data_IF_704701002240
#
_entry.id   IF_704701002240
#
_cell.length_a   1.000
_cell.length_b   1.000
_cell.length_c   1.000
_cell.angle_alpha   90.00
_cell.angle_beta   90.00
_cell.angle_gamma   90.00
#
_symmetry.space_group_name_H-M   'P 1'
#
loop_
_entity.id
_entity.type
_entity.pdbx_description
1 polymer ?
#
# COMPACT_ATOMS: atom_id res chain seq x y z
N UNK A 1 -15.96 -5.02 2.74
CA UNK A 1 -16.76 -3.97 2.75
C UNK A 1 -16.43 -2.52 2.86
N UNK A 2 -16.38 -1.43 2.38
CA UNK A 2 -16.02 -0.41 2.64
C UNK A 2 -16.40 0.22 4.21
N UNK A 3 -15.50 0.40 5.06
CA UNK A 3 -15.89 1.13 6.51
C UNK A 3 -16.09 2.57 6.36
N UNK A 4 -17.28 3.30 6.89
CA UNK A 4 -16.72 4.97 7.63
C UNK A 4 -15.55 4.93 8.45
N UNK A 5 -14.69 5.78 9.16
CA UNK A 5 -13.90 6.25 9.99
C UNK A 5 -13.96 6.03 11.04
N UNK A 6 -15.76 6.61 11.20
CA UNK A 6 -16.15 6.01 12.81
C UNK A 6 -16.50 4.36 13.48
N UNK A 7 -16.34 3.63 12.34
CA UNK A 7 -16.64 2.57 12.44
C UNK A 7 -15.44 1.35 11.89
N UNK A 8 -14.55 2.34 11.86
CA UNK A 8 -13.49 1.05 11.14
C UNK A 8 -12.65 0.62 12.92
N UNK A 9 -12.40 -0.38 12.66
CA UNK A 9 -11.45 -1.15 13.82
C UNK A 9 -10.16 -1.08 13.40
N UNK A 10 -9.04 -1.06 14.74
CA UNK A 10 -7.74 -1.12 14.35
C UNK A 10 -7.67 -2.52 13.74
N UNK A 11 -7.96 -3.04 13.73
CA UNK A 11 -7.51 -4.72 13.11
C UNK A 11 -7.96 -4.75 11.61
N UNK A 12 -8.96 -3.90 11.33
CA UNK A 12 -9.26 -3.29 9.72
C UNK A 12 -8.45 -2.73 8.95
N UNK A 13 -7.41 -1.54 10.17
CA UNK A 13 -7.17 -0.42 9.44
C UNK A 13 -5.62 -1.15 9.49
N UNK A 14 -5.20 -1.54 10.41
CA UNK A 14 -3.48 -2.25 10.44
C UNK A 14 -3.46 -3.25 9.13
N UNK A 15 -5.12 -3.93 8.50
CA UNK A 15 -4.45 -5.21 7.65
C UNK A 15 -4.59 -4.42 6.07
N UNK A 16 -5.56 -3.47 6.14
CA UNK A 16 -5.16 -1.89 5.02
C UNK A 16 -3.75 -1.77 4.60
N UNK A 17 -3.15 -1.12 5.94
CA UNK A 17 -2.17 -0.62 5.63
C UNK A 17 -1.09 -2.01 5.28
N UNK A 18 -1.22 -2.92 6.17
CA UNK A 18 -0.27 -4.14 5.87
C UNK A 18 -0.61 -4.81 4.59
N UNK A 19 -1.36 -4.75 3.41
CA UNK A 19 -1.50 -4.96 2.66
C UNK A 19 -1.49 -4.17 1.44
N UNK A 20 -1.63 -2.99 1.70
CA UNK A 20 -1.41 -1.78 0.25
C UNK A 20 0.14 -0.85 0.92
N UNK A 21 0.09 -0.63 1.55
CA UNK A 21 1.75 -0.29 2.18
C UNK A 21 2.84 -1.05 1.94
N UNK A 22 2.68 -1.55 3.33
CA UNK A 22 3.70 -2.81 3.99
C UNK A 22 4.09 -3.53 2.86
N UNK A 23 3.22 -4.47 2.43
CA UNK A 23 3.17 -5.69 1.53
C UNK A 23 3.95 -5.06 0.20
N UNK A 24 3.78 -4.10 -0.52
CA UNK A 24 4.61 -3.32 -1.89
C UNK A 24 6.43 -3.06 -0.95
N UNK A 25 6.05 -2.59 -0.05
CA UNK A 25 7.58 -2.11 0.35
C UNK A 25 7.91 -3.12 1.23
N UNK A 26 7.97 -4.40 1.51
CA UNK A 26 8.73 -6.14 2.03
C UNK A 26 8.91 -6.41 0.55
N UNK A 27 8.29 -6.46 -0.46
CA UNK A 27 8.79 -7.06 -1.69
C UNK A 27 9.63 -6.22 -2.93
N UNK A 28 9.08 -4.78 -2.38
CA UNK A 28 10.41 -3.90 -2.85
C UNK A 28 11.85 -4.25 -2.26
N UNK A 29 11.96 -3.95 -1.01
CA UNK A 29 13.09 -4.42 -0.68
C UNK A 29 13.58 -5.53 -0.46
N UNK A 30 12.73 -6.59 -1.15
CA UNK A 30 13.59 -8.06 -1.78
C UNK A 30 14.20 -7.74 -2.28
N UNK A 31 13.43 -7.40 -3.68
CA UNK A 31 13.52 -7.44 -4.60
C UNK A 31 14.98 -6.14 -5.26
N UNK A 32 15.13 -5.26 -4.07
CA UNK A 32 16.47 -3.75 -4.15
C UNK A 32 17.93 -4.85 -4.60
N UNK A 33 17.96 -5.25 -3.81
CA UNK A 33 19.55 -5.89 -3.90
C UNK A 33 20.09 -6.81 -5.01
N UNK A 34 19.19 -7.15 -5.95
CA UNK A 34 18.99 -7.57 -6.69
C UNK A 34 19.15 -7.06 -8.50
N UNK A 35 18.43 -5.70 -8.14
CA UNK A 35 18.19 -4.88 -8.79
C UNK A 35 19.40 -4.00 -8.81
N UNK A 36 19.96 -3.78 -8.37
CA UNK A 36 21.59 -2.85 -7.39
C UNK A 36 22.22 -3.49 -8.39
N UNK A 37 22.61 -4.72 -8.45
CA UNK A 37 23.82 -6.05 -8.49
C UNK A 37 23.84 -5.94 -9.95
N UNK A 38 22.03 -5.90 -10.70
CA UNK A 38 22.25 -5.96 -12.26
C UNK A 38 22.67 -4.45 -12.82
N UNK A 39 22.48 -3.38 -11.82
CA UNK A 39 22.42 -1.87 -12.26
C UNK A 39 21.35 -1.58 -13.12
N UNK A 40 20.31 -2.23 -12.92
CA UNK A 40 19.09 -1.94 -13.70
C UNK A 40 17.73 -2.45 -12.68
N UNK A 41 16.97 -1.39 -12.93
CA UNK A 41 15.52 -2.35 -12.27
C UNK A 41 14.35 -1.18 -12.03
N UNK A 42 13.16 -1.36 -12.68
CA UNK A 42 11.95 -0.17 -12.29
C UNK A 42 11.14 -1.11 -11.47
N UNK A 43 10.37 -0.14 -10.53
CA UNK A 43 9.19 -0.68 -9.91
C UNK A 43 8.04 0.41 -10.17
N UNK A 44 7.34 -0.10 -10.33
CA UNK A 44 6.05 0.31 -10.36
C UNK A 44 4.72 0.48 -9.66
N UNK A 45 4.11 0.87 -9.29
CA UNK A 45 3.63 1.20 -7.88
C UNK A 45 1.96 1.75 -8.94
N UNK A 46 0.55 1.13 -7.96
CA UNK A 46 -0.55 1.06 -8.61
C UNK A 46 -1.09 2.21 -7.08
N UNK A 47 -1.71 3.67 -7.41
CA UNK A 47 -2.14 4.20 -6.45
C UNK A 47 -3.73 3.94 -7.06
N UNK A 48 -5.12 4.96 -6.38
CA UNK A 48 -6.20 5.36 -6.96
C UNK A 48 -6.32 6.82 -7.00
N UNK A 49 -7.56 6.69 -7.36
CA UNK A 49 -7.85 8.23 -7.26
C UNK A 49 -8.48 8.86 -5.81
N UNK A 50 -8.95 7.88 -5.05
CA UNK A 50 -9.09 7.58 -3.95
C UNK A 50 -7.76 7.81 -2.61
N UNK A 51 -6.58 7.27 -3.01
CA UNK A 51 -5.41 7.51 -2.55
C UNK A 51 -5.02 8.90 -2.68
N UNK A 52 -5.37 9.57 -3.68
CA UNK A 52 -5.05 10.90 -4.10
C UNK A 52 -5.86 12.05 -3.76
N UNK A 53 -7.08 11.59 -3.96
CA UNK A 53 -8.20 12.73 -3.89
C UNK A 53 -9.50 12.73 -2.08
N UNK A 54 -8.79 11.59 -1.55
CA UNK A 54 -9.72 11.05 -0.59
C UNK A 54 -10.96 10.22 -0.97
N UNK A 55 -11.32 9.23 -0.91
CA UNK A 55 -13.19 9.29 -0.47
C UNK A 55 -13.83 8.55 0.38
N UNK A 56 -15.41 9.14 0.51
CA UNK A 56 -15.51 8.40 1.69
C UNK A 56 -16.19 7.26 1.88
N UNK A 57 -15.76 6.48 3.04
CA UNK A 57 -15.82 5.27 3.19
C UNK A 57 -14.33 4.87 3.23
N UNK A 58 -13.50 5.68 2.48
CA UNK A 58 -12.09 4.94 2.29
C UNK A 58 -10.77 5.27 2.96
N UNK A 59 -11.09 5.61 4.17
CA UNK A 59 -10.29 6.16 5.02
C UNK A 59 -9.02 4.93 5.14
N UNK A 60 -7.93 5.11 4.76
CA UNK A 60 -6.61 4.40 4.37
C UNK A 60 -5.32 4.99 4.97
#
# INVERSE_FOLDING_TARGET
EDRSFASISDQDWDLIHRVHLRGSFQVTRAAWPHMKKNKYGRIIMVTSAAGIYGNFGQAK
#
